data_IF_141178800381
#
_entry.id   IF_141178800381
#
_cell.length_a   1.000
_cell.length_b   1.000
_cell.length_c   1.000
_cell.angle_alpha   90.00
_cell.angle_beta   90.00
_cell.angle_gamma   90.00
#
_symmetry.space_group_name_H-M   'P 1'
#
loop_
_entity.id
_entity.type
_entity.pdbx_description
1 polymer ?
#
# COMPACT_ATOMS: atom_id res chain seq x y z
N UNK A 1 -7.47 -4.99 -23.85
CA UNK A 1 -7.92 -3.45 -23.90
C UNK A 1 -6.73 -2.57 -23.16
N UNK A 2 -6.22 -1.37 -23.65
CA UNK A 2 -5.25 -1.23 -23.65
C UNK A 2 -5.60 0.40 -22.97
N UNK A 3 -5.29 0.00 -21.11
CA UNK A 3 -5.82 1.49 -20.93
C UNK A 3 -4.74 2.15 -20.78
N UNK A 4 -4.69 3.56 -20.50
CA UNK A 4 -3.89 4.47 -21.14
C UNK A 4 -4.24 5.72 -19.63
N UNK A 5 -3.42 5.82 -18.61
CA UNK A 5 -3.80 7.08 -17.67
C UNK A 5 -2.64 7.81 -18.02
N UNK A 6 -3.18 9.34 -17.98
CA UNK A 6 -2.41 10.64 -18.24
C UNK A 6 -2.95 11.11 -16.74
N UNK A 7 -1.97 11.27 -15.77
CA UNK A 7 -2.08 12.08 -14.67
C UNK A 7 -1.59 13.57 -15.18
N UNK A 8 -2.49 14.22 -14.55
CA UNK A 8 -2.47 15.89 -14.24
C UNK A 8 -1.99 16.83 -12.57
N UNK A 9 -0.69 17.56 -12.33
CA UNK A 9 -0.68 18.06 -11.38
C UNK A 9 -1.22 19.43 -11.73
N UNK A 10 -2.15 19.89 -10.39
CA UNK A 10 -2.19 21.16 -10.50
C UNK A 10 -3.87 21.41 -9.36
N UNK A 11 -3.26 22.53 -9.26
CA UNK A 11 -5.09 23.09 -8.27
C UNK A 11 -6.43 22.56 -8.83
N UNK A 12 -7.40 22.86 -8.29
CA UNK A 12 -8.77 22.64 -9.00
C UNK A 12 -9.35 23.52 -9.80
N UNK A 13 -8.68 24.48 -9.40
CA UNK A 13 -9.30 25.77 -10.31
C UNK A 13 -8.20 25.69 -11.36
N UNK A 14 -6.89 25.50 -11.17
CA UNK A 14 -6.08 25.16 -12.74
C UNK A 14 -6.22 23.98 -13.72
N UNK A 15 -7.04 22.97 -12.90
CA UNK A 15 -7.62 21.70 -13.47
C UNK A 15 -8.73 21.84 -14.72
N UNK A 16 -9.67 22.88 -13.43
CA UNK A 16 -10.99 23.05 -14.66
C UNK A 16 -10.82 24.37 -15.68
N UNK A 17 -9.97 24.93 -15.44
CA UNK A 17 -9.69 25.86 -16.56
C UNK A 17 -8.73 25.35 -17.56
N UNK A 18 -8.14 24.52 -17.35
CA UNK A 18 -7.12 24.00 -18.37
C UNK A 18 -7.66 23.37 -19.75
N UNK A 19 -7.45 24.50 -20.55
CA UNK A 19 -7.69 24.01 -21.74
C UNK A 19 -7.75 22.40 -22.31
N UNK A 20 -6.33 22.36 -21.78
CA UNK A 20 -5.96 20.87 -22.44
C UNK A 20 -6.63 19.72 -21.88
N UNK A 21 -6.82 20.08 -20.98
CA UNK A 21 -7.73 18.80 -20.22
C UNK A 21 -9.11 18.50 -20.61
N UNK A 22 -9.76 19.58 -21.21
CA UNK A 22 -11.16 19.75 -21.81
C UNK A 22 -11.03 19.38 -22.54
N UNK A 23 -10.38 19.30 -23.99
CA UNK A 23 -9.78 19.09 -25.16
C UNK A 23 -9.24 17.42 -25.01
N UNK A 24 -8.45 16.80 -24.32
CA UNK A 24 -8.17 15.37 -24.06
C UNK A 24 -9.80 14.58 -23.62
N UNK A 25 -10.32 15.52 -22.50
CA UNK A 25 -11.50 14.53 -22.32
C UNK A 25 -12.78 14.88 -23.32
N UNK A 26 -12.61 15.60 -24.63
CA UNK A 26 -13.17 16.15 -25.62
C UNK A 26 -12.82 14.49 -27.10
N UNK A 27 -11.92 14.62 -26.79
CA UNK A 27 -11.18 13.22 -28.11
C UNK A 27 -11.38 11.74 -27.35
N UNK A 28 -11.84 11.57 -26.03
CA UNK A 28 -12.17 10.28 -25.85
C UNK A 28 -13.48 9.95 -25.35
N UNK A 29 -14.07 9.22 -27.13
CA UNK A 29 -15.63 9.32 -26.91
C UNK A 29 -16.32 8.26 -26.11
N UNK A 30 -15.53 7.55 -25.08
CA UNK A 30 -16.05 6.62 -24.26
C UNK A 30 -16.09 7.07 -22.74
N UNK A 31 -16.91 6.56 -22.06
CA UNK A 31 -17.12 6.53 -20.96
C UNK A 31 -15.54 7.33 -19.83
N UNK A 32 -15.77 8.48 -19.70
CA UNK A 32 -14.32 9.11 -19.14
C UNK A 32 -14.98 9.28 -17.60
N UNK A 33 -14.15 8.27 -16.85
CA UNK A 33 -14.61 8.20 -15.14
C UNK A 33 -13.56 9.23 -14.98
N UNK A 34 -14.01 10.36 -14.60
CA UNK A 34 -13.14 11.11 -13.71
C UNK A 34 -13.80 11.19 -12.86
N UNK A 35 -12.07 10.97 -12.11
CA UNK A 35 -12.28 11.47 -10.87
C UNK A 35 -12.17 12.38 -10.38
N UNK A 36 -13.24 13.30 -10.07
CA UNK A 36 -13.05 14.42 -9.45
C UNK A 36 -12.59 14.49 -7.66
N UNK A 37 -11.87 14.72 -8.12
CA UNK A 37 -11.08 16.04 -6.59
C UNK A 37 -12.13 16.92 -6.97
N UNK A 38 -13.47 16.59 -5.93
CA UNK A 38 -14.04 18.38 -5.76
C UNK A 38 -13.53 18.60 -4.32
N UNK A 39 -12.78 19.79 -4.18
CA UNK A 39 -12.81 20.44 -3.54
C UNK A 39 -13.99 20.87 -2.96
N UNK A 40 -14.24 20.96 -1.57
CA UNK A 40 -14.85 21.81 -0.67
C UNK A 40 -15.87 21.15 0.60
N UNK A 41 -15.65 21.42 1.61
CA UNK A 41 -16.58 22.48 2.71
C UNK A 41 -15.70 23.36 3.31
N UNK A 42 -16.37 24.67 2.66
CA UNK A 42 -16.19 25.51 3.21
C UNK A 42 -16.76 25.52 4.67
N UNK A 43 -16.04 25.65 5.62
CA UNK A 43 -16.09 25.98 6.80
C UNK A 43 -17.16 26.83 7.20
N UNK A 44 -18.39 26.15 7.71
CA UNK A 44 -19.50 27.46 7.72
C UNK A 44 -19.37 26.57 9.63
N UNK A 45 -19.33 28.07 10.39
CA UNK A 45 -18.72 28.08 11.90
C UNK A 45 -19.43 27.86 12.79
N UNK A 46 -20.91 27.19 12.40
CA UNK A 46 -22.13 27.03 13.21
C UNK A 46 -23.06 25.51 12.81
N UNK A 47 -22.26 24.72 12.01
CA UNK A 47 -22.97 23.79 12.05
C UNK A 47 -22.37 22.16 12.52
N UNK A 48 -22.66 21.61 14.09
CA UNK A 48 -22.49 20.56 14.68
C UNK A 48 -23.02 19.42 13.79
N UNK A 49 -22.46 19.64 12.93
CA UNK A 49 -22.69 18.15 11.60
C UNK A 49 -21.49 17.49 11.53
N UNK A 50 -20.89 16.68 12.60
CA UNK A 50 -19.81 15.62 12.42
C UNK A 50 -19.56 15.09 10.36
N UNK A 51 -18.86 15.48 10.01
CA UNK A 51 -17.92 14.95 8.96
C UNK A 51 -17.80 13.87 9.30
N UNK A 52 -18.68 12.36 9.39
CA UNK A 52 -18.43 11.34 9.71
C UNK A 52 -17.17 11.09 7.89
N UNK A 53 -15.95 10.66 8.20
CA UNK A 53 -14.94 10.58 7.16
C UNK A 53 -14.50 9.01 7.52
N UNK A 54 -15.55 8.32 7.18
CA UNK A 54 -15.60 6.87 7.52
C UNK A 54 -14.25 5.94 7.59
N UNK A 55 -14.25 6.66 9.11
CA UNK A 55 -12.86 5.70 9.70
C UNK A 55 -13.04 4.12 9.48
N UNK A 56 -13.33 3.47 8.58
CA UNK A 56 -13.08 2.11 8.02
C UNK A 56 -12.30 1.22 8.57
N UNK A 57 -11.29 0.77 9.37
CA UNK A 57 -9.97 0.08 9.56
C UNK A 57 -11.26 0.14 11.84
N UNK A 58 -12.09 -0.90 11.85
CA UNK A 58 -12.21 -1.04 13.52
C UNK A 58 -10.80 -1.84 14.46
N UNK A 59 -10.60 -1.06 15.53
CA UNK A 59 -9.38 -1.82 15.63
C UNK A 59 -8.08 -1.63 15.38
N UNK A 60 -7.09 -2.02 16.13
CA UNK A 60 -5.62 -2.19 15.39
C UNK A 60 -4.88 -2.60 14.62
N UNK A 61 -4.25 -2.26 13.82
CA UNK A 61 -3.32 -2.65 12.80
C UNK A 61 -2.58 -4.20 13.24
N UNK A 62 -3.12 -5.26 12.66
CA UNK A 62 -2.18 -6.32 13.44
C UNK A 62 -0.85 -5.52 13.38
N UNK A 63 0.27 -6.50 14.27
CA UNK A 63 1.58 -6.20 14.35
C UNK A 63 2.36 -4.59 14.55
N UNK A 64 1.13 -3.60 14.32
CA UNK A 64 2.28 -2.06 14.32
C UNK A 64 2.15 -1.94 15.53
N UNK A 65 3.02 -1.02 16.03
CA UNK A 65 3.18 -0.58 17.20
C UNK A 65 2.37 0.56 16.98
N UNK A 66 1.77 0.80 18.37
CA UNK A 66 0.93 2.32 18.91
C UNK A 66 1.22 3.31 18.16
N UNK A 67 2.94 3.77 18.19
CA UNK A 67 3.24 5.18 17.60
C UNK A 67 2.89 5.28 16.40
N UNK A 68 2.86 3.84 15.27
CA UNK A 68 2.53 4.09 14.09
C UNK A 68 1.40 3.79 13.34
N UNK A 69 0.33 3.37 14.79
CA UNK A 69 -1.48 2.86 14.38
C UNK A 69 -1.65 4.34 13.39
N UNK A 70 -1.86 5.15 13.88
CA UNK A 70 -2.89 6.70 13.07
C UNK A 70 -2.10 6.47 11.55
N UNK A 71 -0.94 6.54 11.42
CA UNK A 71 -0.22 6.78 9.99
C UNK A 71 -0.45 5.30 9.30
N UNK A 72 -0.79 4.57 9.73
CA UNK A 72 -0.91 3.29 8.52
C UNK A 72 -2.69 3.51 8.59
N UNK A 73 -3.77 3.52 9.79
CA UNK A 73 -4.47 3.66 9.22
C UNK A 73 -5.23 4.57 8.29
N UNK A 74 -4.71 5.88 8.35
CA UNK A 74 -4.42 6.91 7.66
C UNK A 74 -4.07 6.60 6.03
N UNK A 75 -3.28 5.65 5.98
CA UNK A 75 -2.82 5.23 4.43
C UNK A 75 -3.82 4.16 3.94
N UNK A 76 -4.07 3.17 4.93
CA UNK A 76 -5.38 2.38 4.79
C UNK A 76 -6.60 2.35 4.08
N UNK A 77 -6.62 4.15 4.42
CA UNK A 77 -8.25 4.93 3.81
C UNK A 77 -8.12 5.02 2.06
N UNK A 78 -6.94 5.00 1.73
CA UNK A 78 -6.67 5.11 0.48
C UNK A 78 -6.56 3.11 -0.15
N UNK A 79 -6.61 2.66 0.42
CA UNK A 79 -6.42 1.16 -0.29
C UNK A 79 -8.02 0.22 -0.70
N UNK A 80 -8.29 -0.05 -1.58
CA UNK A 80 -9.41 -0.68 -2.40
C UNK A 80 -9.62 -2.10 -1.99
N UNK A 81 -8.67 -2.29 -1.23
CA UNK A 81 -8.82 -3.77 -0.64
C UNK A 81 -7.94 -3.56 0.75
N UNK A 82 -8.38 -2.96 1.64
CA UNK A 82 -7.62 -2.50 3.14
C UNK A 82 -8.33 -3.56 3.95
N UNK A 83 -9.19 -4.70 3.72
CA UNK A 83 -9.79 -6.05 4.23
C UNK A 83 -8.62 -6.90 4.10
N UNK A 84 -8.80 -6.92 3.02
CA UNK A 84 -7.63 -8.20 2.63
C UNK A 84 -6.33 -7.78 3.06
N UNK A 85 -5.66 -6.69 2.60
CA UNK A 85 -4.46 -6.34 3.08
C UNK A 85 -4.21 -6.58 4.91
N UNK A 86 -5.35 -6.45 5.92
CA UNK A 86 -5.41 -6.47 7.08
C UNK A 86 -5.40 -8.20 7.60
N UNK A 87 -6.06 -8.78 6.49
CA UNK A 87 -6.02 -10.23 6.54
C UNK A 87 -4.93 -10.71 6.41
N UNK A 88 -3.69 -10.11 5.61
CA UNK A 88 -2.59 -10.77 5.11
C UNK A 88 -1.51 -10.19 6.56
N UNK A 89 -2.10 -9.17 7.08
CA UNK A 89 -1.22 -8.55 8.69
C UNK A 89 -1.37 -9.46 9.15
N UNK A 90 -2.28 -9.96 9.52
CA UNK A 90 -2.61 -10.64 10.37
C UNK A 90 -2.67 -12.07 10.83
N UNK A 91 -2.49 -12.55 9.77
CA UNK A 91 -1.55 -13.89 9.82
C UNK A 91 -0.34 -14.21 9.32
N UNK A 92 0.11 -13.13 8.85
CA UNK A 92 1.30 -12.92 8.41
C UNK A 92 2.58 -12.72 9.42
N UNK A 93 1.65 -11.78 10.60
CA UNK A 93 2.43 -11.47 12.43
C UNK A 93 1.90 -12.60 12.97
N UNK A 94 0.85 -13.50 12.74
CA UNK A 94 1.39 -14.52 13.82
C UNK A 94 1.84 -15.58 13.64
N UNK A 95 2.91 -15.77 12.93
CA UNK A 95 3.89 -16.54 12.78
C UNK A 95 4.89 -16.18 13.75
N UNK A 96 5.78 -17.16 14.08
CA UNK A 96 6.28 -17.02 15.38
C UNK A 96 7.89 -15.86 14.89
N UNK A 97 7.89 -15.24 15.96
CA UNK A 97 8.61 -14.08 15.69
C UNK A 97 8.55 -12.85 15.34
N UNK A 98 7.53 -13.15 14.03
CA UNK A 98 7.60 -11.98 13.29
C UNK A 98 7.00 -10.71 13.95
N UNK A 99 7.79 -9.26 13.48
CA UNK A 99 7.74 -8.24 14.02
C UNK A 99 7.59 -7.13 13.20
N UNK A 100 6.55 -6.13 13.26
CA UNK A 100 6.79 -5.03 12.34
C UNK A 100 7.21 -3.90 12.38
N UNK A 101 8.14 -3.09 11.81
CA UNK A 101 9.16 -2.07 12.02
C UNK A 101 8.32 -1.26 10.69
N UNK A 102 8.35 0.09 10.83
CA UNK A 102 8.55 1.27 10.16
C UNK A 102 9.91 1.36 9.81
N UNK A 103 10.06 2.73 8.69
CA UNK A 103 11.19 3.00 8.07
C UNK A 103 12.25 3.89 8.72
N UNK A 104 13.02 3.29 9.03
CA UNK A 104 14.56 4.18 9.61
C UNK A 104 15.06 5.09 8.49
N UNK A 105 14.76 6.59 8.46
CA UNK A 105 15.36 6.98 7.65
C UNK A 105 16.76 7.36 7.49
N UNK A 106 17.47 8.25 6.81
CA UNK A 106 18.72 8.37 6.27
C UNK A 106 19.40 8.76 8.04
N UNK A 107 18.66 9.92 8.39
CA UNK A 107 19.20 11.02 9.40
C UNK A 107 18.84 10.00 10.70
N UNK A 108 18.37 8.71 10.93
CA UNK A 108 17.87 8.16 12.24
C UNK A 108 18.90 7.86 13.03
N UNK A 109 18.61 8.34 14.26
CA UNK A 109 19.83 8.08 15.60
C UNK A 109 18.91 7.37 16.39
N UNK A 110 19.35 6.42 17.65
CA UNK A 110 19.02 5.85 18.59
C UNK A 110 18.21 6.77 19.22
N UNK A 111 16.85 6.31 19.38
CA UNK A 111 15.80 6.97 20.04
C UNK A 111 14.53 7.99 19.52
N UNK A 112 14.97 8.28 18.31
CA UNK A 112 14.38 8.48 17.00
C UNK A 112 13.29 7.75 16.99
N UNK A 113 11.93 8.46 16.40
CA UNK A 113 10.36 7.40 15.79
C UNK A 113 11.24 7.31 14.77
N UNK A 114 10.36 5.54 14.24
CA UNK A 114 10.07 5.37 13.50
C UNK A 114 9.52 6.17 12.11
N UNK A 115 9.51 5.96 10.80
CA UNK A 115 8.54 6.35 9.82
C UNK A 115 7.65 5.38 9.15
N UNK A 116 6.33 5.74 9.26
CA UNK A 116 5.37 4.38 9.48
C UNK A 116 4.52 4.61 7.92
N UNK A 117 4.81 6.26 7.19
CA UNK A 117 4.47 7.17 5.95
C UNK A 117 4.42 6.17 4.93
N UNK A 118 5.28 5.01 4.45
CA UNK A 118 5.73 4.26 3.52
C UNK A 118 5.68 2.76 3.64
N UNK A 119 6.71 2.27 3.02
CA UNK A 119 6.55 0.43 3.75
C UNK A 119 6.51 0.22 5.51
N UNK A 120 6.00 -0.79 5.18
CA UNK A 120 6.14 -1.47 6.83
C UNK A 120 7.38 -3.00 6.81
N UNK A 121 7.83 -3.00 7.14
CA UNK A 121 9.13 -4.25 7.32
C UNK A 121 8.80 -5.06 8.31
N UNK A 122 8.01 -6.26 7.87
CA UNK A 122 8.30 -7.75 7.97
C UNK A 122 9.11 -8.67 8.27
N UNK A 123 9.83 -8.74 9.73
CA UNK A 123 11.00 -9.24 10.22
C UNK A 123 11.16 -10.38 11.30
N UNK A 124 11.67 -11.53 10.76
CA UNK A 124 11.63 -12.61 11.63
C UNK A 124 12.65 -12.60 12.92
N UNK A 125 12.37 -12.39 14.27
CA UNK A 125 13.32 -11.81 15.20
C UNK A 125 14.42 -12.84 15.16
N UNK A 126 15.65 -12.23 15.09
CA UNK A 126 16.86 -13.04 15.29
C UNK A 126 17.43 -13.41 13.77
N UNK A 127 16.94 -13.02 13.05
CA UNK A 127 17.09 -12.91 11.41
C UNK A 127 18.19 -12.48 11.10
N UNK A 128 19.65 -12.67 10.32
CA UNK A 128 20.34 -11.98 9.89
C UNK A 128 20.10 -10.65 8.97
N UNK A 129 18.71 -11.38 8.31
CA UNK A 129 18.63 -10.88 7.14
C UNK A 129 17.51 -9.57 7.31
N UNK A 130 17.47 -8.42 6.29
CA UNK A 130 16.44 -7.57 6.28
C UNK A 130 14.73 -8.27 6.56
N UNK A 131 13.86 -6.91 6.42
CA UNK A 131 12.71 -8.15 6.50
C UNK A 131 12.28 -8.78 5.49
N UNK A 132 11.20 -10.11 5.40
CA UNK A 132 11.34 -10.78 4.47
C UNK A 132 10.28 -10.39 3.53
N UNK A 133 9.51 -9.49 4.08
CA UNK A 133 8.33 -8.72 3.25
C UNK A 133 8.30 -7.33 3.81
N UNK A 134 8.24 -6.82 2.41
CA UNK A 134 7.91 -4.90 2.89
C UNK A 134 6.44 -4.97 2.15
N UNK A 135 5.40 -4.40 3.43
CA UNK A 135 4.25 -4.03 2.56
C UNK A 135 4.00 -2.51 3.04
N UNK A 136 2.88 -2.29 1.66
CA UNK A 136 2.78 -0.89 1.85
C UNK A 136 1.23 -0.26 1.89
N UNK A 137 0.85 -0.22 2.56
CA UNK A 137 -0.69 -0.38 2.80
C UNK A 137 -1.58 0.70 2.33
N UNK A 138 -1.33 1.61 1.51
CA UNK A 138 -1.85 2.96 1.13
C UNK A 138 -2.46 1.21 -0.27
N UNK A 139 -1.47 0.90 -0.64
CA UNK A 139 -1.68 0.34 -2.32
C UNK A 139 -1.75 -1.09 -2.51
N UNK A 140 -1.83 -1.87 -1.27
CA UNK A 140 -1.77 -3.39 -0.83
C UNK A 140 -0.51 -4.04 -1.41
N UNK A 141 0.47 -3.18 -2.16
CA UNK A 141 1.18 -3.93 -2.88
C UNK A 141 2.35 -4.19 -1.61
N UNK A 142 3.03 -5.64 -1.80
CA UNK A 142 4.24 -6.09 -0.89
C UNK A 142 5.31 -6.42 -1.74
N UNK A 143 6.64 -6.60 -1.08
CA UNK A 143 7.54 -6.53 -1.74
C UNK A 143 7.98 -7.87 -1.25
N UNK A 144 8.80 -8.55 -1.48
CA UNK A 144 8.77 -10.61 -1.10
C UNK A 144 10.44 -10.56 -1.56
N UNK A 145 11.29 -10.67 -0.18
CA UNK A 145 12.89 -11.33 -0.19
C UNK A 145 13.39 -12.47 -1.39
N UNK A 146 12.98 -12.49 -2.35
CA UNK A 146 12.61 -13.67 -3.26
C UNK A 146 13.24 -13.38 -4.49
N UNK A 147 13.67 -14.30 -5.27
CA UNK A 147 14.05 -14.25 -6.69
C UNK A 147 12.87 -14.61 -7.63
N UNK A 148 12.68 -13.49 -8.39
CA UNK A 148 11.88 -13.86 -9.82
C UNK A 148 12.16 -15.41 -10.17
N UNK A 149 10.82 -16.60 -10.44
CA UNK A 149 11.62 -18.09 -11.49
C UNK A 149 10.28 -18.03 -11.63
N UNK A 150 10.29 -19.20 -12.86
CA UNK A 150 8.84 -19.51 -12.88
C UNK A 150 8.25 -20.57 -12.18
N UNK A 151 8.72 -21.19 -11.41
CA UNK A 151 7.92 -21.74 -10.15
C UNK A 151 7.44 -20.75 -9.11
N UNK A 152 7.63 -19.58 -9.16
CA UNK A 152 6.98 -18.43 -8.41
C UNK A 152 6.23 -18.14 -8.77
N UNK A 153 5.97 -17.91 -10.57
CA UNK A 153 4.94 -17.52 -11.59
C UNK A 153 3.93 -18.56 -11.26
N UNK A 154 4.28 -19.78 -11.30
CA UNK A 154 3.24 -21.01 -11.56
C UNK A 154 2.14 -20.79 -9.88
N UNK A 155 3.16 -20.37 -8.94
CA UNK A 155 2.56 -20.24 -7.29
C UNK A 155 2.07 -19.04 -7.32
N UNK A 156 2.26 -18.07 -7.69
CA UNK A 156 1.55 -16.38 -7.67
C UNK A 156 1.72 -16.18 -9.08
N UNK A 157 0.48 -16.76 -9.96
CA UNK A 157 0.68 -15.75 -11.35
C UNK A 157 0.08 -14.71 -11.28
N UNK A 158 -0.34 -14.03 -10.34
CA UNK A 158 -0.71 -12.52 -10.52
C UNK A 158 1.01 -11.66 -9.74
N UNK A 159 1.85 -12.46 -9.41
CA UNK A 159 3.11 -11.79 -8.95
C UNK A 159 3.96 -11.51 -10.28
N UNK A 160 4.64 -10.01 -10.11
CA UNK A 160 5.62 -9.32 -11.01
C UNK A 160 7.11 -9.33 -10.72
N UNK A 161 7.97 -9.37 -11.53
CA UNK A 161 9.64 -8.93 -11.01
C UNK A 161 9.63 -7.39 -11.24
N UNK A 162 10.57 -6.73 -10.05
CA UNK A 162 10.56 -5.71 -9.99
C UNK A 162 12.16 -5.53 -10.80
N UNK A 163 12.34 -5.00 -11.92
CA UNK A 163 13.66 -4.54 -12.36
C UNK A 163 14.08 -3.53 -12.13
N UNK A 164 14.21 -2.76 -11.14
CA UNK A 164 14.97 -1.89 -10.35
C UNK A 164 14.71 -1.74 -8.69
N UNK A 165 15.37 -1.38 -8.45
CA UNK A 165 15.54 -1.79 -6.84
C UNK A 165 16.96 -2.54 -6.01
N UNK A 166 16.20 -3.09 -4.68
CA UNK A 166 16.91 -3.97 -4.07
C UNK A 166 17.27 -5.33 -4.95
N UNK A 167 18.10 -6.21 -5.67
CA UNK A 167 18.38 -7.57 -5.88
C UNK A 167 17.32 -8.50 -5.10
N UNK A 168 17.35 -8.15 -3.67
CA UNK A 168 17.20 -9.42 -3.31
C UNK A 168 15.17 -9.15 -2.87
N UNK A 169 14.75 -8.06 -3.21
CA UNK A 169 13.36 -8.13 -3.54
C UNK A 169 12.53 -7.87 -4.70
N UNK A 170 13.06 -9.33 -5.46
CA UNK A 170 12.43 -9.14 -6.43
C UNK A 170 10.72 -9.52 -7.17
N UNK A 171 10.14 -9.90 -5.92
CA UNK A 171 9.08 -10.50 -6.30
C UNK A 171 7.72 -9.78 -5.47
N UNK A 172 7.08 -9.48 -6.57
CA UNK A 172 5.66 -8.64 -5.78
C UNK A 172 4.62 -8.67 -6.07
N UNK A 173 3.53 -8.74 -5.36
CA UNK A 173 2.40 -9.14 -5.71
C UNK A 173 1.05 -7.66 -5.30
N UNK A 174 0.31 -7.59 -5.71
CA UNK A 174 -0.69 -6.46 -5.43
C UNK A 174 -1.70 -6.85 -5.00
N UNK A 175 -2.09 -7.02 -3.52
CA UNK A 175 -3.49 -7.20 -3.27
C UNK A 175 -4.82 -6.44 -3.34
N UNK A 176 -5.64 -7.40 -3.80
CA UNK A 176 -6.98 -6.60 -4.56
C UNK A 176 -8.13 -7.79 -4.40
N UNK A 177 -8.39 -8.71 -3.79
CA UNK A 177 -8.80 -9.64 -3.38
C UNK A 177 -8.45 -10.50 -3.00
N UNK A 178 -9.22 -12.03 -2.53
CA UNK A 178 -9.03 -13.08 -2.10
C UNK A 178 -7.97 -14.24 -2.68
N UNK A 179 -7.84 -14.12 -4.01
CA UNK A 179 -7.12 -14.34 -5.00
C UNK A 179 -5.62 -14.30 -4.53
N UNK A 180 -5.39 -13.05 -4.87
CA UNK A 180 -4.17 -12.01 -4.69
C UNK A 180 -3.72 -12.30 -3.15
N UNK A 181 -4.50 -12.12 -2.10
CA UNK A 181 -3.97 -12.46 -0.49
C UNK A 181 -3.74 -13.79 -0.69
N UNK A 182 -4.08 -14.75 -0.73
CA UNK A 182 -3.82 -16.03 -1.05
C UNK A 182 -2.48 -16.00 -1.70
N UNK A 183 -2.19 -15.94 -2.94
CA UNK A 183 -0.97 -15.67 -3.68
C UNK A 183 0.12 -14.93 -2.51
N UNK A 184 -0.76 -14.07 -2.21
CA UNK A 184 0.71 -13.11 -1.29
C UNK A 184 0.82 -13.97 -0.15
N UNK A 185 0.19 -14.37 1.16
CA UNK A 185 0.62 -15.49 2.07
C UNK A 185 1.27 -16.58 1.50
N UNK A 186 1.22 -17.19 0.20
CA UNK A 186 2.45 -18.39 -0.03
C UNK A 186 3.13 -17.88 -0.23
N UNK A 187 3.64 -16.65 -1.00
CA UNK A 187 4.98 -15.94 -1.46
C UNK A 187 5.27 -15.45 0.08
N UNK A 188 4.70 -15.10 1.03
CA UNK A 188 5.22 -14.62 2.20
C UNK A 188 6.01 -15.58 3.02
N UNK A 189 5.04 -17.03 3.01
CA UNK A 189 5.96 -18.21 3.55
C UNK A 189 7.08 -18.47 3.21
N UNK A 190 7.35 -18.80 1.65
CA UNK A 190 8.30 -18.96 1.17
C UNK A 190 9.66 -18.03 1.38
N UNK A 191 8.67 -17.08 1.66
CA UNK A 191 10.28 -15.64 2.53
C UNK A 191 10.78 -16.25 3.56
N UNK A 192 9.72 -16.25 4.31
CA UNK A 192 9.55 -15.97 5.47
C UNK A 192 10.67 -17.61 5.91
N UNK A 193 10.34 -18.70 5.28
CA UNK A 193 11.43 -19.93 5.45
C UNK A 193 12.97 -19.58 4.92
N UNK A 194 12.91 -19.28 4.48
CA UNK A 194 14.37 -18.56 3.45
C UNK A 194 15.42 -17.60 4.79
N UNK A 195 14.33 -16.78 5.36
CA UNK A 195 15.13 -16.11 6.48
C UNK A 195 15.57 -16.34 8.17
#
# INVERSE_FOLDING_TARGET
MKLTYVCFEGTPQELDESEAVRELVRQWSGTVDTVRRTPRAVVDPESDDEVDFGWLVEGDVPGVVEEGQSTVKAQLAFNPAAQQFLDFMMEATSWEGVVVHGIKRKTWQEGDPLDYTGYLRLRRKGSQYGGFVYVFASTGVINFRLQYSDEIAELAPDAYPLTKGNYQYRVNIQIHDESTLKQALALAELAYDAT
#
